data_IF_949814186367
#
_entry.id   IF_949814186367
#
_cell.length_a   1.000
_cell.length_b   1.000
_cell.length_c   1.000
_cell.angle_alpha   90.00
_cell.angle_beta   90.00
_cell.angle_gamma   90.00
#
_symmetry.space_group_name_H-M   'P 1'
#
loop_
_entity.id
_entity.type
_entity.pdbx_description
1 polymer ?
#
# COMPACT_ATOMS: atom_id res chain seq x y z
N UNK A 1 -19.10 -35.92 -44.51
CA UNK A 1 -19.17 -35.84 -42.67
C UNK A 1 -18.04 -35.02 -42.49
N UNK A 2 -18.11 -33.32 -42.13
CA UNK A 2 -17.83 -32.24 -41.86
C UNK A 2 -17.40 -32.47 -40.43
N UNK A 3 -16.13 -33.16 -40.30
CA UNK A 3 -15.45 -32.67 -38.63
C UNK A 3 -14.84 -31.79 -38.44
N UNK A 4 -15.69 -30.59 -37.45
CA UNK A 4 -15.31 -29.20 -37.20
C UNK A 4 -14.67 -29.58 -35.87
N UNK A 5 -13.00 -29.56 -35.93
CA UNK A 5 -12.05 -29.48 -34.62
C UNK A 5 -12.30 -27.93 -34.04
N UNK A 6 -12.89 -28.71 -32.65
CA UNK A 6 -12.96 -27.82 -31.73
C UNK A 6 -11.47 -26.87 -31.51
N UNK A 7 -10.67 -26.11 -31.76
CA UNK A 7 -9.50 -25.78 -31.07
C UNK A 7 -9.63 -25.43 -30.11
N UNK A 8 -9.16 -25.32 -28.32
CA UNK A 8 -9.74 -24.57 -27.18
C UNK A 8 -8.47 -23.20 -27.09
N UNK A 9 -9.39 -22.19 -27.50
CA UNK A 9 -8.38 -20.93 -27.84
C UNK A 9 -8.28 -20.86 -25.75
N UNK A 10 -6.96 -21.30 -25.56
CA UNK A 10 -6.40 -20.91 -24.09
C UNK A 10 -6.20 -19.78 -24.18
N UNK A 11 -6.77 -19.03 -23.84
CA UNK A 11 -6.98 -17.48 -22.78
C UNK A 11 -6.36 -17.78 -22.18
N UNK A 12 -4.51 -17.39 -22.10
CA UNK A 12 -3.65 -16.90 -21.25
C UNK A 12 -4.30 -15.93 -20.26
N UNK A 13 -5.43 -16.32 -19.39
CA UNK A 13 -5.21 -14.69 -18.22
C UNK A 13 -3.79 -14.85 -17.34
N UNK A 14 -3.36 -13.54 -18.02
CA UNK A 14 -2.48 -13.52 -17.39
C UNK A 14 -2.18 -13.75 -15.76
N UNK A 15 -2.22 -14.20 -15.05
CA UNK A 15 -2.23 -14.20 -13.40
C UNK A 15 -1.84 -12.97 -13.41
N UNK A 16 -2.80 -12.37 -12.28
CA UNK A 16 -2.47 -10.92 -11.40
C UNK A 16 -1.67 -11.57 -10.22
N UNK A 17 -0.11 -10.32 -10.14
CA UNK A 17 0.52 -11.10 -9.37
C UNK A 17 -0.01 -10.74 -7.75
N UNK A 18 0.51 -10.47 -7.08
CA UNK A 18 0.30 -10.57 -5.63
C UNK A 18 0.83 -9.15 -5.51
N UNK A 19 0.28 -7.90 -4.45
CA UNK A 19 1.05 -6.50 -4.56
C UNK A 19 1.33 -6.37 -2.88
N UNK A 20 2.73 -6.21 -2.53
CA UNK A 20 2.31 -5.79 -1.10
C UNK A 20 2.87 -4.54 -0.87
N UNK A 21 2.29 -3.42 -0.88
CA UNK A 21 2.79 -2.02 -0.48
C UNK A 21 3.33 -1.80 0.96
N UNK A 22 4.68 -1.15 1.48
CA UNK A 22 4.86 -1.00 2.44
C UNK A 22 5.45 0.51 2.35
N UNK A 23 4.42 1.00 3.42
CA UNK A 23 5.20 2.73 3.70
C UNK A 23 5.51 2.41 5.56
N UNK A 24 6.66 2.95 5.08
CA UNK A 24 7.16 4.04 6.51
C UNK A 24 6.82 5.40 6.79
N UNK A 25 6.46 6.13 7.85
CA UNK A 25 6.10 7.34 8.32
C UNK A 25 7.48 8.35 8.82
N UNK A 26 7.81 9.21 8.11
CA UNK A 26 8.39 10.38 8.40
C UNK A 26 10.02 10.00 8.24
N UNK A 27 9.99 8.63 7.14
CA UNK A 27 11.61 8.49 6.79
C UNK A 27 12.32 9.06 5.94
N UNK A 28 13.32 9.81 6.04
CA UNK A 28 13.69 10.73 4.76
C UNK A 28 14.47 9.39 3.52
N UNK A 29 14.73 10.34 2.58
CA UNK A 29 15.38 9.53 1.60
C UNK A 29 16.63 9.15 1.83
N UNK A 30 17.00 10.26 2.74
CA UNK A 30 18.67 9.82 3.13
C UNK A 30 19.26 8.86 4.38
N UNK A 31 17.92 8.57 4.81
CA UNK A 31 17.49 7.39 6.09
C UNK A 31 17.83 5.97 5.38
N UNK A 32 18.61 5.70 4.47
CA UNK A 32 18.47 4.30 3.86
C UNK A 32 20.32 4.23 3.40
N UNK A 33 20.70 3.09 4.25
CA UNK A 33 21.95 2.34 3.39
C UNK A 33 22.50 2.50 1.95
N UNK A 34 21.51 2.00 1.13
CA UNK A 34 21.71 2.05 -0.68
C UNK A 34 21.46 3.31 -0.89
N UNK A 35 21.11 4.28 -0.62
CA UNK A 35 21.56 5.66 -0.80
C UNK A 35 22.54 6.18 -0.34
N UNK A 36 23.52 5.42 0.18
CA UNK A 36 25.03 5.88 0.99
C UNK A 36 25.59 6.56 2.56
N UNK A 37 23.85 6.18 3.08
CA UNK A 37 24.16 7.02 4.33
C UNK A 37 25.00 5.69 5.05
N UNK A 38 25.99 5.75 5.73
CA UNK A 38 26.78 5.12 6.18
C UNK A 38 26.92 5.37 7.70
N UNK A 39 25.62 5.67 8.47
CA UNK A 39 25.44 5.98 9.56
C UNK A 39 24.13 5.51 9.98
N UNK A 40 23.43 4.25 9.03
CA UNK A 40 22.33 3.70 9.48
C UNK A 40 22.57 3.01 8.47
N UNK A 41 22.01 1.23 8.94
CA UNK A 41 22.35 0.09 8.04
C UNK A 41 20.68 -0.59 7.99
N UNK A 42 20.36 -0.78 6.98
CA UNK A 42 19.02 -1.13 5.95
C UNK A 42 19.04 -2.22 5.30
N UNK A 43 19.85 -3.31 5.72
CA UNK A 43 20.29 -4.55 4.73
C UNK A 43 18.88 -5.42 3.95
N UNK A 44 17.77 -5.22 4.40
CA UNK A 44 16.29 -5.38 4.11
C UNK A 44 15.86 -4.37 2.61
N UNK A 45 15.92 -3.32 2.90
CA UNK A 45 15.71 -2.70 2.41
C UNK A 45 16.54 -2.09 0.97
N UNK A 46 18.14 -2.25 1.26
CA UNK A 46 19.29 -2.30 0.52
C UNK A 46 19.29 -3.93 -0.47
N UNK A 47 18.54 -4.71 -0.27
CA UNK A 47 18.27 -5.89 -0.75
C UNK A 47 17.02 -5.95 -1.90
N UNK A 48 16.45 -5.17 -1.58
CA UNK A 48 15.25 -4.62 -2.13
C UNK A 48 15.37 -3.74 -3.92
N UNK A 49 16.46 -2.88 -3.06
CA UNK A 49 17.05 -1.75 -3.87
C UNK A 49 17.95 -2.46 -4.71
N UNK A 50 18.62 -3.59 -4.66
CA UNK A 50 19.68 -4.06 -5.26
C UNK A 50 18.47 -5.11 -6.47
N UNK A 51 17.37 -5.99 -5.86
CA UNK A 51 16.43 -6.66 -6.62
C UNK A 51 15.45 -5.89 -7.55
N UNK A 52 15.35 -4.67 -7.21
CA UNK A 52 14.25 -3.84 -8.20
C UNK A 52 15.05 -2.42 -9.05
N UNK A 53 13.50 -2.03 -8.52
CA UNK A 53 14.25 -0.35 -9.05
C UNK A 53 14.19 0.78 -7.84
N UNK A 54 15.24 1.49 -7.50
CA UNK A 54 15.44 2.61 -6.51
C UNK A 54 15.16 3.85 -7.40
N UNK A 55 14.23 4.78 -6.47
CA UNK A 55 13.65 5.65 -7.26
C UNK A 55 14.61 7.01 -6.46
N UNK A 56 15.71 7.50 -6.80
CA UNK A 56 16.34 8.50 -5.95
C UNK A 56 15.68 9.85 -5.74
N UNK A 57 14.52 10.27 -6.36
CA UNK A 57 13.90 11.63 -6.78
C UNK A 57 12.36 10.88 -6.79
N UNK A 58 12.19 10.39 -5.44
CA UNK A 58 10.39 10.30 -5.27
C UNK A 58 10.25 11.48 -4.62
N UNK A 59 9.25 11.84 -4.51
CA UNK A 59 8.44 13.47 -3.67
C UNK A 59 7.32 12.70 -3.45
N UNK A 60 6.38 13.45 -2.44
CA UNK A 60 5.29 12.79 -1.25
C UNK A 60 4.50 14.06 -2.21
N UNK A 61 3.25 14.31 -2.46
CA UNK A 61 2.45 15.58 -2.61
C UNK A 61 2.28 16.86 -1.58
N UNK A 62 2.27 16.26 -0.33
CA UNK A 62 2.66 17.08 0.68
C UNK A 62 3.25 16.12 2.30
N UNK A 63 4.37 17.34 2.83
CA UNK A 63 4.89 16.44 3.26
C UNK A 63 4.32 16.47 5.23
N UNK A 64 3.20 15.80 5.28
CA UNK A 64 1.92 15.69 6.17
C UNK A 64 1.65 14.39 5.74
N UNK A 65 1.21 13.29 6.92
CA UNK A 65 1.10 12.22 6.92
C UNK A 65 0.14 11.88 6.57
N UNK A 66 -1.32 12.54 6.67
CA UNK A 66 -2.74 12.50 6.48
C UNK A 66 -2.80 12.76 4.75
N UNK A 67 -2.43 14.35 4.74
CA UNK A 67 -2.57 14.66 3.29
C UNK A 67 -1.81 13.94 2.42
N UNK A 68 -0.61 13.52 2.37
CA UNK A 68 0.20 12.80 1.67
C UNK A 68 -0.60 11.30 1.31
N UNK A 69 -0.99 10.59 2.95
CA UNK A 69 -1.68 9.15 2.57
C UNK A 69 -2.68 9.33 1.65
N UNK A 70 -3.49 10.42 2.04
CA UNK A 70 -4.90 10.38 1.24
C UNK A 70 -4.97 10.66 0.03
N UNK A 71 -3.69 11.56 -0.68
CA UNK A 71 -3.16 11.23 -1.79
C UNK A 71 -2.86 9.95 -2.29
N UNK A 72 -1.97 9.15 -1.69
CA UNK A 72 -1.21 7.66 -1.98
C UNK A 72 -2.72 7.21 -2.35
N UNK A 73 -3.56 6.77 -1.92
CA UNK A 73 -4.91 6.48 -1.80
C UNK A 73 -5.74 6.68 -2.35
N UNK A 74 -6.08 7.86 -3.07
CA UNK A 74 -7.04 8.58 -4.16
C UNK A 74 -6.16 8.75 -5.65
N UNK A 75 -5.16 8.82 -5.74
CA UNK A 75 -4.87 9.31 -6.97
C UNK A 75 -4.59 11.07 -7.00
N UNK A 76 -5.20 11.60 -6.73
CA UNK A 76 -4.97 13.05 -6.10
C UNK A 76 -4.33 13.70 -4.79
N UNK A 77 -4.02 14.72 -5.63
CA UNK A 77 -2.84 15.64 -5.14
C UNK A 77 -3.85 15.93 -3.96
N UNK A 78 -3.13 16.67 -2.59
CA UNK A 78 -3.27 16.97 -1.65
C UNK A 78 -4.20 18.47 -1.41
N UNK A 79 -4.09 19.07 -2.46
CA UNK A 79 -4.72 20.56 -2.84
C UNK A 79 -5.75 20.26 -3.32
N UNK A 80 -5.71 19.16 -4.67
CA UNK A 80 -7.21 18.75 -5.43
C UNK A 80 -8.45 18.12 -4.12
N UNK A 81 -8.09 17.94 -3.21
CA UNK A 81 -9.14 17.23 -2.39
C UNK A 81 -9.05 18.23 -1.50
N UNK A 82 -7.99 19.41 -0.94
CA UNK A 82 -8.79 20.21 0.30
C UNK A 82 -8.26 19.65 1.10
N UNK A 83 -6.95 18.67 1.59
CA UNK A 83 -6.26 17.77 2.50
C UNK A 83 -5.22 18.94 2.91
N UNK A 84 -5.27 20.46 3.53
CA UNK A 84 -4.14 20.75 3.68
C UNK A 84 -3.19 20.64 5.15
N UNK A 85 -3.65 19.73 5.46
CA UNK A 85 -3.14 19.32 7.29
C UNK A 85 -3.67 18.22 7.59
N UNK A 86 -3.07 17.62 8.30
CA UNK A 86 -3.73 16.32 9.53
C UNK A 86 -5.19 16.48 10.16
N UNK A 87 -5.59 15.15 10.26
CA UNK A 87 -7.48 15.24 10.49
C UNK A 87 -8.08 16.00 10.35
N UNK A 88 -7.88 16.08 8.91
CA UNK A 88 -9.46 16.88 8.13
C UNK A 88 -9.99 16.08 7.24
N UNK A 89 -11.34 15.66 7.27
CA UNK A 89 -12.21 14.50 6.75
C UNK A 89 -11.95 14.46 5.40
N UNK A 90 -11.56 13.44 4.73
CA UNK A 90 -11.58 13.31 2.89
C UNK A 90 -12.24 13.52 2.32
N UNK A 91 -13.34 13.96 1.19
CA UNK A 91 -14.38 14.16 1.19
C UNK A 91 -14.98 12.35 0.46
N UNK A 92 -16.34 12.72 0.97
CA UNK A 92 -17.13 11.10 0.99
C UNK A 92 -17.21 10.80 -0.70
N UNK A 93 -16.91 11.74 -1.58
CA UNK A 93 -17.08 11.22 -3.09
C UNK A 93 -16.08 10.82 -2.92
N UNK A 94 -14.78 10.60 -2.36
CA UNK A 94 -13.60 9.96 -3.05
C UNK A 94 -13.27 8.48 -2.59
N UNK A 95 -14.35 7.93 -1.22
CA UNK A 95 -14.32 6.83 -0.85
C UNK A 95 -14.56 5.76 -2.00
N UNK A 96 -15.53 5.49 -2.97
CA UNK A 96 -15.64 4.87 -3.56
C UNK A 96 -14.87 4.62 -4.95
N UNK A 97 -13.64 5.65 -5.08
CA UNK A 97 -12.55 5.47 -6.04
C UNK A 97 -11.61 5.39 -5.32
N UNK A 98 -11.32 4.62 -3.79
CA UNK A 98 -9.95 4.45 -3.23
C UNK A 98 -9.11 3.65 -3.69
N UNK A 99 -8.34 3.56 -3.67
CA UNK A 99 -6.83 2.55 -4.08
C UNK A 99 -7.05 1.09 -3.76
N UNK A 100 -7.94 1.00 -2.25
CA UNK A 100 -8.20 -0.36 -2.13
C UNK A 100 -9.78 -0.72 -2.10
N UNK A 101 -10.62 -0.17 -2.85
CA UNK A 101 -11.67 -0.01 -3.69
C UNK A 101 -11.40 -0.50 -4.96
N UNK A 102 -10.65 0.27 -5.94
CA UNK A 102 -10.07 0.13 -7.11
C UNK A 102 -9.81 -1.10 -7.19
N UNK A 103 -8.75 -1.51 -6.28
CA UNK A 103 -8.53 -3.30 -5.89
C UNK A 103 -9.18 -4.44 -5.63
N UNK A 104 -10.40 -4.04 -4.95
CA UNK A 104 -11.04 -5.19 -5.21
C UNK A 104 -11.72 -5.23 -6.20
N UNK A 105 -12.71 -4.14 -6.72
CA UNK A 105 -13.19 -4.44 -8.09
C UNK A 105 -12.18 -5.36 -8.94
N UNK A 106 -11.08 -4.65 -8.82
CA UNK A 106 -9.91 -5.27 -9.90
C UNK A 106 -9.67 -7.44 -9.43
N UNK A 107 -10.64 -7.92 -8.43
CA UNK A 107 -10.81 -9.15 -8.02
C UNK A 107 -9.11 -9.00 -6.87
N UNK A 108 -8.43 -8.46 -6.82
CA UNK A 108 -8.00 -8.79 -5.23
C UNK A 108 -8.43 -8.68 -3.53
N UNK A 109 -7.70 -9.70 -3.18
CA UNK A 109 -8.16 -9.56 -1.32
C UNK A 109 -7.69 -8.49 -1.16
N UNK A 110 -8.04 -7.19 -0.93
CA UNK A 110 -7.41 -6.12 0.18
C UNK A 110 -7.37 -6.29 1.19
N UNK A 111 -6.02 -5.90 1.82
CA UNK A 111 -5.80 -6.19 3.69
C UNK A 111 -4.92 -4.74 4.17
N UNK A 112 -5.32 -4.35 5.54
CA UNK A 112 -4.50 -3.18 5.66
C UNK A 112 -3.62 -3.77 6.96
N UNK A 113 -2.75 -3.52 6.87
CA UNK A 113 -1.93 -3.42 8.70
C UNK A 113 -1.37 -2.02 9.01
N UNK A 114 -1.82 -1.51 10.58
CA UNK A 114 -0.67 -0.56 10.67
C UNK A 114 -1.24 0.78 10.74
N UNK A 115 -0.79 1.54 10.57
CA UNK A 115 -0.61 3.05 10.33
C UNK A 115 -1.66 3.60 9.53
N UNK A 116 -2.49 4.42 9.32
CA UNK A 116 -3.70 4.38 8.18
C UNK A 116 -3.66 5.97 7.94
N UNK A 117 -3.86 6.80 9.27
CA UNK A 117 -4.34 8.40 9.63
C UNK A 117 -4.83 9.08 7.82
N UNK A 118 -5.47 7.99 7.23
CA UNK A 118 -6.53 9.31 6.63
C UNK A 118 -7.66 8.95 6.66
N UNK A 119 -8.38 10.36 6.12
CA UNK A 119 -9.27 10.86 7.16
C UNK A 119 -9.23 11.29 8.57
N UNK A 120 -10.34 11.26 9.79
CA UNK A 120 -10.26 11.07 10.67
C UNK A 120 -10.13 9.98 11.70
N UNK A 121 -10.14 8.72 10.68
CA UNK A 121 -10.21 7.16 11.39
C UNK A 121 -8.95 6.96 11.61
N UNK A 122 -8.54 6.17 12.51
CA UNK A 122 -7.57 5.31 12.93
C UNK A 122 -6.94 4.94 12.13
N UNK A 123 -7.98 3.92 11.28
CA UNK A 123 -7.61 2.61 11.00
C UNK A 123 -9.08 2.58 9.39
N UNK A 124 -8.87 2.28 8.57
CA UNK A 124 -9.95 1.95 7.40
C UNK A 124 -10.51 1.13 7.60
N UNK A 125 -11.81 1.56 7.18
CA UNK A 125 -12.64 0.86 7.81
C UNK A 125 -13.41 0.38 6.05
N UNK A 126 -14.12 -0.81 6.08
CA UNK A 126 -14.84 -1.29 4.99
C UNK A 126 -14.48 -0.41 3.87
N UNK A 127 -15.18 0.53 4.10
CA UNK A 127 -15.58 1.61 2.80
C UNK A 127 -14.48 2.13 2.18
N UNK A 128 -13.39 2.14 2.38
CA UNK A 128 -11.88 2.10 1.94
C UNK A 128 -11.38 0.64 1.05
N UNK A 129 -12.09 -0.29 1.27
CA UNK A 129 -11.59 -1.38 0.26
C UNK A 129 -10.71 -2.46 1.02
N UNK A 130 -10.73 -2.35 2.21
CA UNK A 130 -9.50 -2.91 2.65
C UNK A 130 -10.28 -3.58 4.04
N UNK A 131 -9.75 -5.07 4.81
CA UNK A 131 -9.88 -6.29 6.05
C UNK A 131 -8.84 -4.99 6.46
N UNK A 132 -8.95 -4.99 8.17
CA UNK A 132 -8.29 -4.25 8.58
C UNK A 132 -7.41 -5.61 9.44
N UNK A 133 -6.03 -6.27 9.59
CA UNK A 133 -5.23 -7.41 10.06
C UNK A 133 -4.88 -6.60 11.50
N UNK A 134 -4.51 -5.56 11.37
CA UNK A 134 -3.10 -5.03 12.40
C UNK A 134 -3.91 -3.62 12.53
N UNK A 135 -3.96 -2.86 14.07
CA UNK A 135 -4.40 -1.58 14.45
C UNK A 135 -3.02 -0.65 14.25
N UNK A 136 -3.30 0.45 14.98
CA UNK A 136 -2.36 1.37 14.30
C UNK A 136 -1.01 0.90 15.56
N UNK A 137 0.11 0.00 15.61
CA UNK A 137 1.03 -0.05 16.09
C UNK A 137 1.69 -0.41 15.61
N UNK A 138 3.06 -0.34 15.77
CA UNK A 138 4.06 -1.14 14.72
C UNK A 138 4.63 -2.63 15.97
N UNK A 139 4.43 -2.58 17.12
CA UNK A 139 4.51 -3.90 18.42
C UNK A 139 3.42 -4.72 16.60
N UNK A 140 3.60 -6.17 16.60
CA UNK A 140 3.24 -7.07 16.74
C UNK A 140 2.81 -7.13 14.73
N UNK A 141 3.31 -5.70 14.32
CA UNK A 141 2.67 -5.43 13.19
C UNK A 141 3.07 -6.11 11.84
N UNK A 142 4.77 -6.71 11.76
CA UNK A 142 5.12 -7.67 11.14
C UNK A 142 4.69 -8.70 11.32
N UNK A 143 4.48 -9.47 12.50
CA UNK A 143 4.10 -11.24 12.56
C UNK A 143 2.62 -10.96 12.47
N UNK A 144 1.58 -9.54 12.53
CA UNK A 144 0.17 -9.80 11.33
C UNK A 144 0.80 -10.42 10.19
N UNK A 145 1.45 -9.11 9.34
CA UNK A 145 1.32 -9.65 8.20
C UNK A 145 2.29 -10.99 7.47
N UNK A 146 2.94 -11.10 7.86
CA UNK A 146 3.77 -12.29 7.58
C UNK A 146 2.39 -13.38 7.72
N UNK A 147 1.78 -13.70 8.79
CA UNK A 147 0.31 -14.52 8.80
C UNK A 147 -0.34 -14.63 8.19
N UNK A 148 -0.84 -13.36 7.60
CA UNK A 148 -1.68 -13.05 6.31
C UNK A 148 -0.71 -13.55 4.93
N UNK A 149 0.84 -13.22 4.90
CA UNK A 149 0.81 -13.82 3.54
C UNK A 149 1.31 -15.72 3.79
N UNK A 150 1.70 -16.15 4.85
CA UNK A 150 1.62 -17.23 4.49
C UNK A 150 0.76 -18.29 5.04
N UNK A 151 -0.85 -17.92 4.82
CA UNK A 151 -2.00 -18.53 4.56
C UNK A 151 -2.38 -18.59 3.36
N UNK A 152 -2.89 -19.36 2.92
CA UNK A 152 -3.53 -19.86 1.71
C UNK A 152 -4.61 -18.82 1.28
N UNK A 153 -3.87 -18.20 -0.08
CA UNK A 153 -4.88 -17.54 -0.86
C UNK A 153 -5.64 -17.92 -2.33
N UNK A 154 -7.41 -17.77 -2.04
CA UNK A 154 -7.85 -17.90 -3.38
C UNK A 154 -7.92 -17.32 -5.08
N UNK A 155 -7.05 -15.81 -4.13
CA UNK A 155 -6.87 -14.76 -5.32
C UNK A 155 -6.00 -14.17 -5.09
N UNK A 156 -5.64 -13.01 -6.28
CA UNK A 156 -4.23 -12.06 -5.85
C UNK A 156 -4.48 -11.60 -4.19
N UNK A 157 -3.36 -10.91 -3.55
CA UNK A 157 -3.80 -9.80 -2.86
C UNK A 157 -3.24 -8.60 -2.93
N UNK A 158 -3.68 -7.22 -2.38
CA UNK A 158 -3.07 -6.53 -2.22
C UNK A 158 -3.45 -5.93 -0.70
N UNK A 159 -1.76 -6.53 -0.16
CA UNK A 159 -1.55 -6.00 1.46
C UNK A 159 -0.68 -4.59 1.32
N UNK A 160 -1.69 -3.78 2.54
CA UNK A 160 -0.75 -2.39 2.99
C UNK A 160 -0.03 -1.99 4.09
N UNK A 161 0.80 -2.46 4.46
CA UNK A 161 1.87 -2.39 5.52
C UNK A 161 2.08 -0.88 5.74
N UNK A 162 1.32 -0.31 7.04
CA UNK A 162 1.92 0.82 7.43
C UNK A 162 2.25 1.13 8.73
N UNK A 163 3.96 1.74 8.56
CA UNK A 163 4.69 1.70 9.77
C UNK A 163 4.64 2.91 10.17
N UNK A 164 4.71 3.31 11.51
CA UNK A 164 4.67 4.29 12.19
C UNK A 164 6.45 4.98 11.96
N UNK A 165 6.93 3.60 12.62
CA UNK A 165 8.33 4.57 12.62
C UNK A 165 8.73 5.06 11.07
N UNK A 166 10.00 5.55 11.10
CA UNK A 166 10.64 6.37 12.09
C UNK A 166 10.21 7.69 13.02
N UNK A 167 8.65 7.57 12.41
CA UNK A 167 7.97 9.04 12.85
C UNK A 167 8.57 9.64 14.73
N UNK A 168 8.32 8.91 15.16
CA UNK A 168 8.46 9.17 16.60
C UNK A 168 10.06 8.82 17.42
N UNK A 169 10.99 8.63 16.33
CA UNK A 169 12.19 8.94 17.59
C UNK A 169 13.46 9.76 17.15
#
# INVERSE_FOLDING_TARGET
FCTTAFVPVLSGAKELPNIIYIVTDQQTASAMSCVGNTDVHTPNIDRLAQAGVLFTNAYCSAPLSGPSRASMFTGHTSHEIGLARNNVPMPDSLRATTLGVLMQHAGYECAYAGKWHVHTASIPDREFGFSVLHPHTDHGLAEASVAFLEREHTRPFFLVVGFDNPHNI
#
